data_IF_328948106882
#
_entry.id   IF_328948106882
#
_cell.length_a   1.000
_cell.length_b   1.000
_cell.length_c   1.000
_cell.angle_alpha   90.00
_cell.angle_beta   90.00
_cell.angle_gamma   90.00
#
_symmetry.space_group_name_H-M   'P 1'
#
loop_
_entity.id
_entity.type
_entity.pdbx_description
1 polymer ?
#
# COMPACT_ATOMS: atom_id res chain seq x y z
N UNK A 1 -41.35 -70.27 37.20
CA UNK A 1 -42.86 -69.79 37.20
C UNK A 1 -43.10 -68.80 38.10
N UNK A 2 -43.04 -67.66 37.59
CA UNK A 2 -44.37 -66.43 36.43
C UNK A 2 -45.18 -65.79 37.74
N UNK A 3 -45.12 -64.54 37.44
CA UNK A 3 -44.94 -63.52 36.93
C UNK A 3 -45.52 -62.31 37.53
N UNK A 4 -44.41 -61.80 36.79
CA UNK A 4 -44.40 -59.52 36.83
C UNK A 4 -45.30 -59.18 37.73
N UNK A 5 -44.82 -58.26 38.58
CA UNK A 5 -46.08 -57.29 39.74
C UNK A 5 -45.62 -55.74 39.02
N UNK A 6 -47.18 -55.28 39.16
CA UNK A 6 -47.00 -53.75 39.97
C UNK A 6 -47.34 -52.90 38.99
N UNK A 7 -48.06 -51.51 38.77
CA UNK A 7 -48.89 -51.27 40.00
C UNK A 7 -49.41 -49.59 39.78
N UNK A 8 -50.60 -49.95 39.33
CA UNK A 8 -51.43 -48.74 39.58
C UNK A 8 -51.26 -47.42 39.66
N UNK A 9 -51.78 -46.13 38.62
CA UNK A 9 -51.58 -45.09 38.46
C UNK A 9 -52.92 -44.49 39.34
N UNK A 10 -52.73 -43.50 40.20
CA UNK A 10 -53.48 -42.82 41.07
C UNK A 10 -53.11 -41.23 40.15
N UNK A 11 -53.66 -40.34 39.72
CA UNK A 11 -53.54 -38.53 39.43
C UNK A 11 -53.82 -37.57 40.37
N UNK A 12 -52.89 -37.09 40.71
CA UNK A 12 -51.89 -35.76 41.43
C UNK A 12 -52.35 -34.39 40.70
N UNK A 13 -52.98 -33.27 41.42
CA UNK A 13 -53.23 -32.27 41.09
C UNK A 13 -52.50 -31.47 40.30
N UNK A 14 -52.57 -29.98 39.34
CA UNK A 14 -51.88 -29.10 39.14
C UNK A 14 -51.18 -28.31 39.82
N UNK A 15 -49.93 -28.11 39.88
CA UNK A 15 -49.42 -27.17 40.34
C UNK A 15 -48.84 -25.96 39.14
N UNK A 16 -48.74 -24.62 39.39
CA UNK A 16 -48.14 -23.90 38.44
C UNK A 16 -46.47 -23.86 38.67
N UNK A 17 -46.54 -23.49 37.32
CA UNK A 17 -44.77 -23.58 36.57
C UNK A 17 -44.35 -22.37 38.11
N UNK A 18 -43.34 -23.23 38.41
CA UNK A 18 -42.42 -22.08 39.47
C UNK A 18 -40.80 -21.00 38.35
N UNK A 19 -40.75 -20.12 38.90
CA UNK A 19 -40.53 -18.81 37.93
C UNK A 19 -39.41 -18.93 38.38
N UNK A 20 -38.35 -19.82 37.29
CA UNK A 20 -36.83 -19.47 37.17
C UNK A 20 -36.15 -18.35 37.70
N UNK A 21 -34.87 -18.21 38.47
CA UNK A 21 -34.75 -16.79 39.09
C UNK A 21 -33.89 -16.26 38.08
N UNK A 22 -34.12 -14.94 37.36
CA UNK A 22 -33.83 -14.27 36.26
C UNK A 22 -31.95 -13.60 36.79
N UNK A 23 -31.42 -14.28 36.05
CA UNK A 23 -29.97 -14.03 36.14
C UNK A 23 -29.82 -12.61 35.18
N UNK A 24 -29.49 -10.95 35.92
CA UNK A 24 -29.66 -10.20 35.20
C UNK A 24 -28.16 -10.14 34.61
N UNK A 25 -28.24 -10.19 33.13
CA UNK A 25 -27.01 -9.78 32.51
C UNK A 25 -26.19 -9.13 33.24
N UNK A 26 -24.46 -9.04 33.51
CA UNK A 26 -23.77 -7.77 33.84
C UNK A 26 -23.91 -6.61 32.52
N UNK A 27 -24.41 -5.67 32.82
CA UNK A 27 -24.69 -4.44 32.12
C UNK A 27 -23.08 -4.39 31.66
N UNK A 28 -22.81 -4.16 30.39
CA UNK A 28 -21.50 -4.60 29.40
C UNK A 28 -20.97 -2.86 29.75
N UNK A 29 -19.81 -2.80 30.73
CA UNK A 29 -18.49 -2.13 30.76
C UNK A 29 -18.02 -1.75 29.39
N UNK A 30 -17.88 -0.65 29.22
CA UNK A 30 -17.60 0.54 27.95
C UNK A 30 -15.90 -0.42 28.05
N UNK A 31 -14.79 -0.65 28.80
CA UNK A 31 -13.90 -1.21 29.10
C UNK A 31 -13.74 -2.25 28.27
N UNK A 32 -14.56 -3.16 28.02
CA UNK A 32 -14.90 -4.11 27.86
C UNK A 32 -15.07 -4.41 26.16
N UNK A 33 -15.13 -3.30 25.67
CA UNK A 33 -15.77 -2.66 24.28
C UNK A 33 -14.67 -2.34 23.48
N UNK A 34 -13.72 -1.53 24.54
CA UNK A 34 -12.31 -1.20 23.89
C UNK A 34 -11.33 -2.33 23.51
N UNK A 35 -11.42 -3.80 24.71
CA UNK A 35 -10.37 -4.96 24.53
C UNK A 35 -11.09 -5.17 22.89
N UNK A 36 -12.33 -5.60 22.60
CA UNK A 36 -13.13 -6.14 21.90
C UNK A 36 -13.19 -5.50 20.41
N UNK A 37 -12.90 -4.47 20.28
CA UNK A 37 -13.00 -3.62 18.35
C UNK A 37 -11.32 -3.52 18.20
N UNK A 38 -10.08 -4.16 18.80
CA UNK A 38 -9.18 -4.62 18.22
C UNK A 38 -9.11 -5.34 16.85
N UNK A 39 -9.66 -4.46 15.93
CA UNK A 39 -9.89 -5.37 14.49
C UNK A 39 -8.14 -5.02 14.13
N UNK A 40 -7.40 -6.14 13.80
CA UNK A 40 -6.07 -6.45 13.41
C UNK A 40 -5.92 -5.65 12.77
N UNK A 41 -5.88 -4.05 12.58
CA UNK A 41 -5.60 -3.61 11.15
C UNK A 41 -4.30 -3.55 11.19
N UNK A 42 -3.51 -3.54 10.14
CA UNK A 42 -1.84 -3.66 9.69
C UNK A 42 -1.17 -2.20 10.48
N UNK A 43 -0.04 -2.48 11.08
CA UNK A 43 0.70 -1.48 11.16
C UNK A 43 1.14 -0.35 10.22
N UNK A 44 1.36 1.03 10.95
CA UNK A 44 1.40 1.77 10.13
C UNK A 44 3.59 2.16 9.63
N UNK A 45 3.84 1.61 8.87
CA UNK A 45 5.18 1.51 8.69
C UNK A 45 6.11 3.01 9.30
N UNK A 46 5.46 4.15 9.25
CA UNK A 46 6.65 5.19 9.88
C UNK A 46 5.79 5.01 11.07
N UNK A 47 5.10 4.98 11.71
CA UNK A 47 4.54 5.39 12.92
C UNK A 47 4.54 4.19 14.28
N UNK A 48 4.27 2.91 13.27
CA UNK A 48 3.87 2.23 14.72
C UNK A 48 4.69 1.26 15.13
N UNK A 49 5.71 0.81 13.80
CA UNK A 49 7.13 0.28 13.55
C UNK A 49 7.98 0.63 14.67
N UNK A 50 8.57 0.11 15.65
CA UNK A 50 9.48 0.54 16.10
C UNK A 50 10.83 0.49 15.69
N UNK A 51 11.30 1.53 16.41
CA UNK A 51 12.61 2.31 15.83
C UNK A 51 14.05 1.20 15.82
N UNK A 52 13.76 0.40 17.20
CA UNK A 52 14.20 -0.84 17.58
C UNK A 52 14.92 -0.36 18.53
N UNK A 53 15.57 -1.54 19.47
CA UNK A 53 16.45 -1.15 20.93
C UNK A 53 17.96 -0.94 20.54
N UNK A 54 18.85 -1.10 19.48
CA UNK A 54 20.14 -0.73 18.91
C UNK A 54 20.22 0.49 18.50
N UNK A 55 18.92 1.61 18.68
CA UNK A 55 19.02 2.94 17.72
C UNK A 55 19.74 4.05 18.63
N UNK A 56 20.52 4.95 18.55
CA UNK A 56 20.90 5.05 17.01
C UNK A 56 21.69 4.40 16.12
N UNK A 57 22.28 3.69 16.30
CA UNK A 57 23.38 2.89 15.79
C UNK A 57 22.67 1.73 14.83
N UNK A 58 21.97 1.00 15.51
CA UNK A 58 21.31 -0.29 14.77
C UNK A 58 19.94 0.11 15.02
N UNK A 59 18.79 0.19 13.77
CA UNK A 59 17.58 0.39 13.30
C UNK A 59 17.00 -0.04 12.87
N UNK A 60 15.84 -0.30 12.67
CA UNK A 60 14.72 -0.89 12.06
C UNK A 60 14.76 -0.01 10.71
N UNK A 61 15.08 -0.59 9.31
CA UNK A 61 14.92 0.27 8.23
C UNK A 61 13.88 -0.13 7.49
N UNK A 62 12.73 0.29 6.89
CA UNK A 62 11.50 0.34 6.07
C UNK A 62 12.07 0.09 4.60
N UNK A 63 12.32 -0.83 3.91
CA UNK A 63 12.68 -0.38 2.70
C UNK A 63 11.25 -0.39 1.90
N UNK A 64 11.95 0.93 0.82
CA UNK A 64 10.88 1.43 -0.13
C UNK A 64 11.09 0.63 -1.52
N UNK A 65 12.39 1.00 -2.47
CA UNK A 65 12.91 1.02 -3.70
C UNK A 65 13.74 -0.41 -3.03
N UNK A 66 13.44 -1.38 -3.90
CA UNK A 66 14.84 -3.02 -4.08
C UNK A 66 15.73 -2.41 -5.06
N UNK A 67 17.27 -2.75 -4.72
CA UNK A 67 18.47 -2.95 -5.21
C UNK A 67 17.85 -3.22 -6.32
N UNK A 68 18.43 -2.69 -7.77
CA UNK A 68 18.94 -2.88 -8.65
C UNK A 68 16.87 -2.42 -9.67
N UNK A 69 16.23 -1.87 -8.59
CA UNK A 69 14.88 -1.43 -9.27
C UNK A 69 14.91 0.35 -9.98
N UNK A 70 14.12 0.26 -11.08
CA UNK A 70 13.51 1.78 -11.76
C UNK A 70 12.61 2.39 -10.93
N UNK A 71 11.93 1.20 -10.27
CA UNK A 71 10.46 1.53 -10.00
C UNK A 71 11.06 2.21 -8.32
N UNK A 72 10.70 3.62 -8.42
CA UNK A 72 10.60 4.31 -7.27
C UNK A 72 9.20 4.17 -6.29
N UNK A 73 9.30 3.58 -5.74
CA UNK A 73 8.25 3.53 -4.94
C UNK A 73 8.57 4.38 -3.12
N UNK A 74 6.81 4.72 -2.76
CA UNK A 74 7.42 5.29 -1.47
C UNK A 74 6.17 5.12 -0.70
N UNK A 75 6.23 5.31 0.48
CA UNK A 75 5.20 5.60 1.34
C UNK A 75 4.10 6.50 1.32
N UNK A 76 3.53 6.22 1.11
CA UNK A 76 1.91 7.01 1.50
C UNK A 76 1.81 7.23 2.52
N UNK A 77 2.08 8.41 3.13
CA UNK A 77 2.34 9.05 4.50
C UNK A 77 1.09 8.49 5.13
N UNK A 78 0.00 9.06 4.34
CA UNK A 78 -1.62 9.38 5.50
C UNK A 78 -1.88 7.71 5.58
N UNK A 79 -2.08 7.33 4.41
CA UNK A 79 -2.74 5.89 4.19
C UNK A 79 -1.41 4.75 4.77
N UNK A 80 -0.67 4.83 4.54
CA UNK A 80 0.64 3.75 5.29
C UNK A 80 0.65 2.65 4.35
N UNK A 81 0.16 2.87 2.70
CA UNK A 81 0.59 2.07 2.12
C UNK A 81 1.51 2.21 1.14
N UNK A 82 2.15 1.59 0.31
CA UNK A 82 3.27 1.09 -0.41
C UNK A 82 2.54 2.11 -1.99
N UNK A 83 2.98 3.45 -2.74
CA UNK A 83 2.58 3.92 -3.44
C UNK A 83 3.98 3.74 -4.72
N UNK A 84 4.44 3.57 -6.42
CA UNK A 84 4.58 4.06 -6.89
C UNK A 84 4.78 5.64 -7.20
N UNK A 85 5.53 6.26 -6.99
CA UNK A 85 5.65 7.52 -7.15
C UNK A 85 6.19 8.18 -8.84
N UNK A 86 7.24 7.40 -9.28
CA UNK A 86 7.09 7.37 -10.42
C UNK A 86 8.36 6.14 -11.17
N UNK A 87 8.64 6.00 -12.54
CA UNK A 87 9.68 5.30 -12.93
C UNK A 87 10.61 6.27 -13.13
N UNK A 88 12.60 6.20 -13.01
CA UNK A 88 12.86 6.84 -13.39
C UNK A 88 13.10 7.16 -14.27
N UNK A 89 13.28 7.84 -15.03
CA UNK A 89 13.71 9.03 -16.42
C UNK A 89 14.90 8.35 -17.04
N UNK A 90 15.77 8.07 -16.21
CA UNK A 90 17.60 7.65 -16.59
C UNK A 90 17.51 6.10 -17.11
N UNK A 91 18.92 5.66 -17.21
CA UNK A 91 18.88 3.90 -17.56
C UNK A 91 19.23 3.27 -16.08
N UNK A 92 19.94 4.18 -15.08
CA UNK A 92 20.55 3.95 -13.70
C UNK A 92 19.19 2.85 -12.98
N UNK A 93 19.76 2.54 -11.79
CA UNK A 93 18.79 1.31 -11.14
C UNK A 93 19.68 1.52 -9.73
N UNK A 94 18.87 1.88 -8.77
CA UNK A 94 18.89 2.08 -6.97
C UNK A 94 20.16 0.95 -7.07
N UNK A 95 21.50 1.08 -6.61
CA UNK A 95 22.63 0.46 -6.57
C UNK A 95 22.20 -0.56 -5.21
N UNK A 96 21.41 -0.30 -4.30
CA UNK A 96 21.57 -0.65 -3.02
C UNK A 96 20.00 -0.19 -2.62
N UNK A 97 19.55 -1.38 -1.44
CA UNK A 97 18.05 -1.10 -1.25
C UNK A 97 17.85 0.23 0.03
N UNK A 98 16.84 1.19 -0.56
CA UNK A 98 16.96 2.38 -0.62
C UNK A 98 15.51 2.57 0.73
N UNK A 99 15.10 3.45 1.59
CA UNK A 99 14.07 3.75 2.10
C UNK A 99 14.47 4.56 2.96
N UNK A 100 13.58 4.35 4.57
CA UNK A 100 13.52 5.42 5.80
C UNK A 100 13.34 4.45 7.03
N UNK A 101 14.28 5.07 8.40
CA UNK A 101 13.93 5.12 9.49
C UNK A 101 12.47 5.24 9.89
N UNK A 102 11.95 4.39 10.08
CA UNK A 102 10.86 4.70 11.15
C UNK A 102 11.17 5.53 12.47
N UNK A 103 9.75 6.64 12.90
CA UNK A 103 9.60 7.28 14.22
C UNK A 103 10.45 8.41 13.81
N UNK A 104 11.76 8.51 13.17
CA UNK A 104 12.05 9.79 12.69
C UNK A 104 11.73 10.92 11.86
N UNK A 105 11.81 11.97 11.69
CA UNK A 105 11.23 12.97 11.26
C UNK A 105 12.38 14.48 10.92
N UNK A 106 12.51 14.85 9.76
CA UNK A 106 13.22 15.68 9.16
C UNK A 106 12.90 17.03 9.28
N UNK A 107 13.35 17.82 8.31
CA UNK A 107 13.19 19.41 7.97
C UNK A 107 11.93 19.53 7.52
N UNK A 108 12.14 19.12 6.80
CA UNK A 108 10.96 19.12 5.61
C UNK A 108 9.68 18.20 5.78
N UNK A 109 9.60 17.31 6.96
CA UNK A 109 8.36 16.52 7.18
C UNK A 109 8.37 15.28 6.60
N UNK A 110 9.33 14.91 6.27
CA UNK A 110 9.79 13.20 6.04
C UNK A 110 10.34 12.46 7.05
N UNK A 111 10.50 10.91 6.68
CA UNK A 111 11.23 10.30 7.55
C UNK A 111 12.88 10.13 6.81
N UNK A 112 13.49 9.86 7.95
CA UNK A 112 14.91 10.27 7.31
C UNK A 112 15.57 8.93 6.76
N UNK A 113 15.77 9.22 5.76
CA UNK A 113 16.10 8.82 4.51
C UNK A 113 17.12 7.53 4.23
N UNK A 114 17.54 6.32 4.23
CA UNK A 114 18.71 5.16 4.26
C UNK A 114 18.96 4.63 3.05
N UNK A 115 20.08 4.03 2.65
CA UNK A 115 20.34 3.68 1.59
C UNK A 115 21.23 2.20 2.75
N UNK A 116 20.61 1.06 2.44
CA UNK A 116 21.14 0.04 3.32
C UNK A 116 21.88 -0.87 1.87
N UNK A 117 22.91 -0.78 2.17
CA UNK A 117 23.83 -1.80 1.37
C UNK A 117 23.85 -3.33 1.72
N UNK A 118 23.66 -4.34 1.11
CA UNK A 118 23.84 -5.53 1.66
C UNK A 118 23.84 -6.72 0.24
N UNK A 119 23.93 -7.73 0.33
CA UNK A 119 23.86 -8.66 -0.47
C UNK A 119 22.62 -8.76 -1.46
N UNK A 120 21.42 -9.20 -0.74
CA UNK A 120 20.00 -9.69 -1.37
C UNK A 120 19.36 -8.07 -1.80
N UNK A 121 18.20 -8.42 -2.82
CA UNK A 121 17.45 -7.40 -2.93
C UNK A 121 16.23 -7.63 -1.83
N UNK A 122 15.64 -6.57 -1.44
CA UNK A 122 14.29 -6.47 -0.32
C UNK A 122 13.31 -6.10 -0.92
N UNK A 123 12.53 -6.67 -0.89
CA UNK A 123 10.69 -6.56 -1.19
C UNK A 123 9.93 -5.04 -0.30
N UNK A 124 9.67 -3.96 -1.31
CA UNK A 124 9.03 -2.65 -0.90
C UNK A 124 7.67 -3.63 0.85
N UNK A 125 8.10 -2.26 1.78
CA UNK A 125 7.32 -2.36 2.84
C UNK A 125 7.57 -3.88 3.84
N UNK A 126 8.92 -4.45 2.97
CA UNK A 126 9.61 -5.31 4.10
C UNK A 126 10.57 -4.36 4.99
N UNK A 127 11.28 -4.94 6.34
CA UNK A 127 12.04 -3.76 7.16
C UNK A 127 13.02 -5.02 7.50
N UNK A 128 14.05 -4.24 7.46
CA UNK A 128 15.22 -4.68 8.14
C UNK A 128 16.25 -4.41 9.29
N UNK A 129 16.74 -4.62 9.95
CA UNK A 129 17.77 -4.43 10.57
C UNK A 129 18.96 -3.82 10.11
N UNK A 130 19.03 -2.04 10.20
CA UNK A 130 20.43 -1.80 9.57
C UNK A 130 21.32 -1.01 10.39
N UNK A 131 22.34 -0.97 10.38
CA UNK A 131 23.73 -0.34 11.13
C UNK A 131 24.04 1.11 10.07
N UNK A 132 24.08 1.82 10.74
CA UNK A 132 24.94 3.07 10.20
C UNK A 132 25.82 3.13 10.30
N UNK A 133 26.65 3.40 9.14
CA UNK A 133 28.07 3.28 8.77
C UNK A 133 28.22 4.73 8.32
N UNK A 134 27.89 4.98 7.80
CA UNK A 134 28.06 6.95 7.65
C UNK A 134 27.32 7.97 6.91
N UNK A 135 27.43 8.99 6.74
CA UNK A 135 25.92 10.03 6.17
C UNK A 135 26.61 10.49 5.06
N UNK A 136 25.77 10.89 3.75
CA UNK A 136 25.64 10.90 2.16
C UNK A 136 25.33 12.72 2.63
N UNK A 137 26.21 13.77 2.48
CA UNK A 137 25.27 14.98 2.54
C UNK A 137 25.02 15.43 0.79
N UNK A 138 23.85 15.80 1.00
CA UNK A 138 23.76 15.78 -0.75
C UNK A 138 22.89 17.05 -0.79
N UNK A 139 22.74 17.84 -1.55
CA UNK A 139 21.94 19.01 -2.20
C UNK A 139 21.66 18.53 -3.56
N UNK A 140 19.72 18.54 -3.05
CA UNK A 140 19.03 18.58 -4.09
C UNK A 140 18.04 19.64 -4.61
N UNK A 141 18.26 19.86 -5.89
CA UNK A 141 17.80 21.22 -6.26
C UNK A 141 18.04 22.92 -5.22
N UNK A 142 19.16 23.02 -4.59
CA UNK A 142 19.73 23.67 -3.53
C UNK A 142 19.54 23.65 -2.44
N UNK A 143 18.47 22.12 -2.08
CA UNK A 143 18.05 22.13 -0.48
C UNK A 143 18.64 20.82 0.09
N UNK A 144 19.14 20.78 1.37
CA UNK A 144 20.11 20.04 1.80
C UNK A 144 18.91 18.63 1.91
N UNK A 145 19.81 17.40 1.92
CA UNK A 145 18.27 16.08 1.50
C UNK A 145 20.02 15.14 2.24
N UNK A 146 20.25 15.14 2.95
CA UNK A 146 21.16 14.59 3.92
C UNK A 146 20.73 13.05 3.64
N UNK A 147 21.62 11.56 3.22
CA UNK A 147 20.73 10.50 3.56
C UNK A 147 22.02 9.72 4.02
N UNK A 148 21.20 8.68 5.03
CA UNK A 148 21.69 7.69 5.86
C UNK A 148 22.47 6.87 4.80
N UNK A 149 24.05 6.47 5.25
CA UNK A 149 24.43 5.33 5.17
C UNK A 149 24.76 3.50 5.44
N UNK A 150 24.10 2.93 5.54
CA UNK A 150 23.87 1.72 6.22
C UNK A 150 24.11 0.43 5.87
N UNK A 151 24.12 -0.84 6.52
CA UNK A 151 24.78 -1.84 6.02
C UNK A 151 23.31 -2.92 6.92
N UNK A 152 23.41 -3.84 5.76
CA UNK A 152 22.33 -5.09 7.06
C UNK A 152 23.05 -5.70 8.30
N UNK A 153 22.46 -5.20 9.24
CA UNK A 153 22.69 -6.02 10.49
C UNK A 153 23.08 -7.04 10.41
N UNK A 154 22.38 -7.98 9.84
CA UNK A 154 22.56 -9.40 9.72
C UNK A 154 22.70 -9.97 8.27
N UNK A 155 23.61 -9.40 7.63
CA UNK A 155 23.90 -9.58 6.00
C UNK A 155 25.42 -10.41 6.87
N UNK A 156 25.85 -11.24 6.75
CA UNK A 156 27.21 -12.12 7.22
C UNK A 156 28.37 -11.41 6.37
N UNK A 157 28.14 -11.11 5.35
CA UNK A 157 29.26 -9.76 3.83
C UNK A 157 29.32 -8.77 4.65
N UNK A 158 28.31 -8.31 5.16
CA UNK A 158 28.33 -6.70 5.20
C UNK A 158 27.94 -5.95 6.93
N UNK A 159 27.88 -7.42 7.58
CA UNK A 159 27.49 -6.77 8.76
C UNK A 159 29.02 -6.41 10.12
N UNK A 160 29.98 -6.55 8.98
CA UNK A 160 31.14 -6.35 10.17
C UNK A 160 31.79 -4.96 9.30
N UNK A 161 31.11 -4.18 8.53
CA UNK A 161 31.61 -2.78 8.45
C UNK A 161 31.08 -1.95 9.55
N UNK A 162 31.60 -0.90 10.10
CA UNK A 162 31.94 0.00 11.11
C UNK A 162 31.61 1.16 10.75
N UNK A 163 32.04 1.88 9.69
CA UNK A 163 32.54 3.66 9.62
C UNK A 163 32.99 3.02 7.67
N UNK A 164 32.01 3.99 6.94
CA UNK A 164 32.11 4.63 5.80
C UNK A 164 33.28 4.12 4.98
N UNK A 165 34.66 4.93 5.56
CA UNK A 165 35.78 4.59 5.17
C UNK A 165 36.35 3.17 4.92
N UNK A 166 35.41 2.26 5.42
CA UNK A 166 36.22 0.98 5.62
C UNK A 166 35.35 0.21 3.85
N UNK A 167 34.39 0.82 3.48
CA UNK A 167 34.23 0.36 2.39
C UNK A 167 34.81 0.76 1.08
N UNK A 168 35.02 -0.73 -0.12
CA UNK A 168 35.84 -0.17 -1.03
C UNK A 168 35.43 1.03 -1.77
N UNK A 169 36.43 1.39 -2.12
CA UNK A 169 36.60 3.00 -2.92
C UNK A 169 35.64 3.05 -3.90
N UNK A 170 35.37 2.23 -4.68
CA UNK A 170 34.49 2.07 -5.96
C UNK A 170 33.04 1.77 -5.69
N UNK A 171 32.46 1.58 -4.01
CA UNK A 171 31.46 1.67 -3.76
C UNK A 171 30.81 2.81 -3.66
N UNK A 172 31.75 3.61 -3.22
CA UNK A 172 31.62 4.77 -2.94
C UNK A 172 31.19 5.88 -3.93
N UNK A 173 32.52 5.89 -5.36
CA UNK A 173 31.96 6.44 -6.17
C UNK A 173 30.89 5.86 -7.51
N UNK A 174 30.45 4.59 -7.09
CA UNK A 174 28.72 3.95 -7.18
C UNK A 174 28.30 4.40 -6.82
N UNK A 175 27.54 4.75 -5.45
CA UNK A 175 26.84 5.51 -5.26
C UNK A 175 26.65 7.15 -4.96
N UNK A 176 28.02 7.49 -5.07
CA UNK A 176 27.87 9.24 -5.64
C UNK A 176 27.74 9.48 -7.17
N UNK A 177 27.88 8.52 -8.09
CA UNK A 177 27.36 8.48 -8.98
C UNK A 177 26.15 8.06 -9.57
N UNK A 178 25.66 7.41 -8.61
CA UNK A 178 24.17 6.90 -8.87
C UNK A 178 23.07 8.20 -8.94
N UNK A 179 23.40 9.18 -7.58
CA UNK A 179 22.56 10.13 -7.09
C UNK A 179 22.96 11.38 -7.91
N UNK A 180 24.30 11.76 -8.37
CA UNK A 180 24.42 12.57 -9.15
C UNK A 180 23.44 12.61 -10.63
N UNK A 181 23.39 11.23 -11.14
CA UNK A 181 22.85 10.90 -12.27
C UNK A 181 21.38 10.74 -12.69
N UNK A 182 20.66 10.46 -11.51
CA UNK A 182 19.32 9.49 -11.50
C UNK A 182 18.42 10.49 -11.96
N UNK A 183 18.56 12.29 -11.75
CA UNK A 183 17.38 13.22 -11.85
C UNK A 183 17.74 13.38 -13.37
N UNK A 184 19.33 13.82 -13.91
CA UNK A 184 19.43 14.40 -14.80
C UNK A 184 18.81 14.39 -16.10
N UNK A 185 17.54 13.25 -16.22
CA UNK A 185 17.12 13.44 -17.70
C UNK A 185 15.11 13.94 -16.96
N UNK A 186 15.11 14.26 -15.97
CA UNK A 186 14.20 15.32 -15.42
C UNK A 186 14.57 16.76 -15.51
N UNK A 187 16.06 17.33 -15.52
CA UNK A 187 16.32 18.40 -15.65
C UNK A 187 16.36 19.01 -14.15
N UNK A 188 16.70 18.70 -13.44
CA UNK A 188 17.35 18.52 -11.70
C UNK A 188 18.82 18.40 -11.68
N UNK A 189 19.49 18.89 -10.91
CA UNK A 189 20.40 19.32 -10.17
C UNK A 189 20.92 18.16 -9.44
N UNK A 190 21.93 17.30 -8.87
CA UNK A 190 22.16 16.97 -7.62
C UNK A 190 23.24 17.07 -7.32
N UNK A 191 23.81 17.62 -6.32
CA UNK A 191 25.51 17.55 -5.95
C UNK A 191 25.43 16.35 -4.52
N UNK A 192 26.23 15.38 -4.40
CA UNK A 192 27.01 14.83 -3.56
C UNK A 192 27.82 15.50 -2.60
N UNK A 193 28.32 15.91 -1.54
CA UNK A 193 29.36 16.08 -0.73
C UNK A 193 30.19 14.88 -0.43
N UNK A 194 31.31 14.97 0.07
CA UNK A 194 32.30 13.97 0.71
C UNK A 194 31.51 13.55 1.93
N UNK A 195 31.25 12.11 2.16
CA UNK A 195 31.32 11.30 2.63
C UNK A 195 31.20 11.36 4.09
N UNK A 196 30.58 11.45 5.06
CA UNK A 196 31.03 11.58 6.33
C UNK A 196 31.25 10.11 7.15
N UNK A 197 31.67 10.38 8.52
CA UNK A 197 31.81 8.97 9.55
C UNK A 197 30.39 8.48 9.91
N UNK A 198 30.68 7.50 10.43
CA UNK A 198 29.47 6.79 10.62
C UNK A 198 28.81 7.39 12.38
N UNK A 199 29.50 8.07 12.82
CA UNK A 199 29.31 9.33 14.34
C UNK A 199 28.73 10.47 13.74
N UNK A 200 29.06 10.71 12.42
CA UNK A 200 27.58 12.17 11.98
C UNK A 200 26.44 11.59 11.90
N UNK A 201 26.78 10.39 11.00
CA UNK A 201 25.24 9.49 11.11
C UNK A 201 24.40 8.79 12.03
N UNK A 202 24.89 8.45 13.07
CA UNK A 202 24.12 8.59 14.52
C UNK A 202 23.79 9.63 15.02
N UNK A 203 24.47 11.31 14.84
CA UNK A 203 24.11 12.26 15.21
C UNK A 203 23.01 12.61 14.73
N UNK A 204 22.70 12.77 13.64
CA UNK A 204 21.51 13.21 12.19
C UNK A 204 20.34 11.89 12.74
N UNK A 205 20.32 10.93 12.54
CA UNK A 205 20.01 10.25 13.46
C UNK A 205 19.01 10.66 14.89
N UNK A 206 19.69 10.41 15.99
CA UNK A 206 19.56 11.00 17.33
C UNK A 206 18.94 12.08 17.09
N UNK A 207 19.08 13.12 16.62
CA UNK A 207 18.55 14.49 16.09
C UNK A 207 17.29 14.36 15.18
N UNK A 208 16.78 13.52 14.46
CA UNK A 208 15.63 12.99 14.11
C UNK A 208 14.42 12.26 15.07
N UNK A 209 15.39 11.55 16.01
CA UNK A 209 14.21 10.67 16.92
C UNK A 209 14.19 11.93 17.84
N UNK A 210 14.64 12.54 18.11
CA UNK A 210 14.54 13.66 19.37
C UNK A 210 12.90 15.10 18.74
N UNK A 211 13.52 15.42 17.39
CA UNK A 211 12.57 16.03 16.70
C UNK A 211 11.07 15.22 16.83
N UNK A 212 11.19 14.18 16.09
CA UNK A 212 9.89 13.16 16.26
C UNK A 212 9.40 13.23 17.72
N UNK A 213 9.82 12.99 18.54
CA UNK A 213 8.97 13.35 20.05
C UNK A 213 9.12 14.40 20.49
N UNK A 214 9.80 15.53 20.19
CA UNK A 214 9.35 17.16 20.12
C UNK A 214 7.84 17.14 19.66
N UNK A 215 7.81 16.95 18.70
CA UNK A 215 6.48 17.26 17.70
C UNK A 215 5.51 16.13 18.60
N UNK A 216 5.69 14.77 18.53
CA UNK A 216 4.48 14.07 19.44
C UNK A 216 3.90 15.24 21.00
N UNK A 217 4.68 15.22 21.49
CA UNK A 217 4.73 16.17 22.89
C UNK A 217 3.89 17.36 22.81
N UNK A 218 4.38 17.85 21.69
CA UNK A 218 3.49 19.23 21.18
C UNK A 218 1.98 19.06 21.16
N UNK A 219 2.06 17.76 19.91
CA UNK A 219 0.56 17.53 19.66
C UNK A 219 -0.23 17.14 20.82
N UNK A 220 0.18 16.58 22.21
CA UNK A 220 -0.57 16.03 22.95
C UNK A 220 -0.95 17.31 24.27
N UNK A 221 0.18 18.30 24.24
CA UNK A 221 -0.34 19.33 24.74
C UNK A 221 -1.35 20.21 24.06
N UNK A 222 -1.09 20.28 22.93
CA UNK A 222 -2.06 21.52 22.09
C UNK A 222 -3.65 20.53 22.60
N UNK A 223 -3.67 19.47 21.95
CA UNK A 223 -4.99 18.30 22.48
C UNK A 223 -5.69 18.62 24.08
N UNK A 224 -4.59 18.92 25.09
CA UNK A 224 -5.36 19.12 26.46
C UNK A 224 -5.37 20.38 26.71
N UNK A 225 -5.27 21.80 25.93
CA UNK A 225 -5.31 22.63 26.22
C UNK A 225 -6.37 23.04 25.43
N UNK A 226 -6.79 22.42 24.52
CA UNK A 226 -8.01 22.25 23.54
C UNK A 226 -9.21 21.78 24.38
N UNK A 227 -8.85 21.01 25.27
CA UNK A 227 -9.70 19.83 26.08
C UNK A 227 -10.05 21.04 27.17
N UNK A 228 -9.30 22.07 27.79
CA UNK A 228 -9.64 23.02 28.77
C UNK A 228 -10.73 23.93 28.66
N UNK A 229 -11.91 24.21 28.49
CA UNK A 229 -12.84 25.42 28.78
C UNK A 229 -13.86 25.57 27.65
N UNK A 230 -14.64 24.16 26.99
CA UNK A 230 -15.10 24.81 26.17
C UNK A 230 -16.62 23.71 26.48
N UNK A 231 -18.30 24.50 26.52
CA UNK A 231 -18.75 23.45 26.12
C UNK A 231 -19.42 22.18 25.43
N UNK A 232 -19.68 21.33 25.74
CA UNK A 232 -19.32 20.21 24.71
C UNK A 232 -20.27 20.63 23.60
N UNK A 233 -19.35 20.36 22.35
CA UNK A 233 -20.06 19.98 20.68
C UNK A 233 -21.00 18.88 20.57
N UNK A 234 -21.78 19.54 19.90
CA UNK A 234 -22.98 18.81 19.16
C UNK A 234 -22.61 17.70 18.06
N UNK A 235 -22.90 16.49 18.22
CA UNK A 235 -22.50 15.35 17.82
C UNK A 235 -21.78 15.30 16.03
N UNK A 236 -21.85 15.91 15.48
CA UNK A 236 -21.25 16.25 13.86
C UNK A 236 -19.79 16.51 13.71
N UNK A 237 -19.26 17.30 14.72
CA UNK A 237 -17.60 18.02 14.59
C UNK A 237 -16.60 16.98 14.81
N UNK A 238 -17.01 15.89 15.83
CA UNK A 238 -16.35 14.64 16.11
C UNK A 238 -16.10 13.75 15.41
N UNK A 239 -16.38 13.71 14.31
CA UNK A 239 -16.93 12.51 13.54
C UNK A 239 -15.68 12.60 12.59
N UNK A 240 -15.16 14.19 11.83
CA UNK A 240 -14.15 14.42 11.00
C UNK A 240 -12.84 14.94 11.84
N UNK A 241 -12.88 15.40 13.23
CA UNK A 241 -11.53 15.29 13.92
C UNK A 241 -11.46 13.85 14.52
N UNK A 242 -11.94 12.69 14.78
CA UNK A 242 -11.38 10.97 15.12
C UNK A 242 -10.61 10.79 13.84
N UNK A 243 -11.18 11.34 12.58
CA UNK A 243 -10.44 10.97 11.38
C UNK A 243 -8.66 11.07 11.14
N UNK A 244 -8.46 12.22 11.95
CA UNK A 244 -7.25 12.87 11.90
C UNK A 244 -6.06 11.74 12.87
N UNK A 245 -6.86 10.71 13.06
CA UNK A 245 -5.82 9.93 14.08
C UNK A 245 -5.81 8.69 13.89
N UNK A 246 -6.12 8.17 12.07
CA UNK A 246 -5.53 7.00 12.01
C UNK A 246 -4.56 6.89 12.01
N UNK A 247 -3.93 6.08 12.76
CA UNK A 247 -2.58 5.25 13.20
C UNK A 247 -2.82 3.65 12.54
N UNK A 248 -3.21 3.56 11.42
CA UNK A 248 -4.70 2.57 10.77
C UNK A 248 -4.08 2.57 9.83
N UNK A 249 -3.25 1.31 9.34
CA UNK A 249 -3.38 1.14 7.76
C UNK A 249 -4.32 1.25 6.80
N UNK A 250 -4.47 1.76 5.79
CA UNK A 250 -5.73 1.62 5.14
C UNK A 250 -6.15 0.31 4.50
N UNK A 251 -7.15 0.32 4.31
CA UNK A 251 -7.95 -0.81 3.97
C UNK A 251 -7.74 0.19 2.20
N UNK A 252 -7.15 -0.98 1.08
CA UNK A 252 -7.05 -0.59 -0.30
C UNK A 252 -8.28 0.07 -0.99
N UNK A 253 -9.47 -0.50 -0.60
CA UNK A 253 -10.75 -0.37 -1.67
C UNK A 253 -11.42 0.86 -0.86
N UNK A 254 -11.42 0.81 0.53
CA UNK A 254 -12.66 1.81 0.80
C UNK A 254 -11.84 3.19 1.35
N UNK A 255 -10.60 3.29 1.94
CA UNK A 255 -9.87 4.17 2.26
C UNK A 255 -8.65 4.99 1.64
N UNK A 256 -8.18 4.17 0.77
CA UNK A 256 -7.66 4.74 -0.47
C UNK A 256 -8.63 5.41 -0.97
N UNK A 257 -8.25 7.09 -1.47
CA UNK A 257 -8.63 7.71 -1.97
C UNK A 257 -8.58 7.57 -3.75
N UNK A 258 -9.73 7.63 -4.59
CA UNK A 258 -9.63 7.40 -5.97
C UNK A 258 -8.87 8.74 -6.49
N UNK A 259 -8.74 9.56 -6.27
CA UNK A 259 -7.51 11.13 -6.55
C UNK A 259 -8.51 11.94 -7.37
N UNK A 260 -7.92 13.03 -7.31
CA UNK A 260 -8.57 14.51 -7.40
C UNK A 260 -8.88 14.25 -9.02
N UNK A 261 -7.70 13.68 -9.71
CA UNK A 261 -8.13 13.78 -11.23
C UNK A 261 -9.14 12.95 -11.92
N UNK A 262 -10.00 11.69 -11.32
CA UNK A 262 -10.83 10.65 -11.80
C UNK A 262 -12.32 11.97 -12.20
N UNK A 263 -13.24 11.12 -13.13
CA UNK A 263 -12.35 9.46 -13.54
C UNK A 263 -11.73 9.59 -14.51
N UNK A 264 -11.02 10.82 -15.41
CA UNK A 264 -9.70 10.38 -15.75
C UNK A 264 -8.21 10.12 -15.69
N UNK A 265 -7.87 10.49 -14.51
CA UNK A 265 -6.36 10.18 -13.81
C UNK A 265 -7.02 9.69 -12.39
N UNK A 266 -6.73 8.59 -12.11
CA UNK A 266 -7.22 8.00 -10.66
C UNK A 266 -6.13 6.78 -9.96
N UNK A 267 -6.00 6.96 -8.66
CA UNK A 267 -5.20 5.64 -7.72
C UNK A 267 -5.97 4.33 -8.39
N UNK A 268 -5.09 3.35 -8.84
CA UNK A 268 -5.05 1.89 -9.01
C UNK A 268 -4.52 1.37 -7.78
N UNK A 269 -4.75 0.39 -7.48
CA UNK A 269 -4.15 -0.99 -6.87
C UNK A 269 -3.88 -1.76 -7.42
N UNK A 270 -2.77 -2.42 -7.76
CA UNK A 270 -2.15 -3.47 -8.27
C UNK A 270 -2.68 -4.65 -7.42
N UNK A 271 -3.20 -5.39 -8.36
CA UNK A 271 -3.10 -7.04 -7.41
C UNK A 271 -2.10 -7.96 -8.43
N UNK A 272 -2.05 -7.72 -9.75
CA UNK A 272 -1.16 -8.66 -10.37
C UNK A 272 -0.19 -7.94 -11.32
N UNK A 273 1.16 -8.13 -11.06
CA UNK A 273 2.28 -8.06 -11.52
C UNK A 273 2.71 -8.73 -12.72
N UNK A 274 2.46 -7.73 -13.89
CA UNK A 274 3.42 -7.63 -15.44
C UNK A 274 4.13 -9.18 -14.69
N UNK A 275 3.89 -10.09 -15.99
CA UNK A 275 4.80 -11.49 -16.25
C UNK A 275 3.94 -12.37 -15.24
N UNK A 276 3.37 -12.07 -14.52
CA UNK A 276 2.86 -12.90 -13.53
C UNK A 276 1.79 -14.02 -14.12
N UNK A 277 2.06 -15.21 -13.64
CA UNK A 277 0.54 -16.27 -13.61
C UNK A 277 0.04 -16.36 -12.35
N UNK A 278 0.24 -15.61 -11.01
CA UNK A 278 -0.37 -15.89 -9.91
C UNK A 278 -1.23 -14.70 -10.07
N UNK A 279 -2.61 -15.25 -9.89
CA UNK A 279 -3.54 -14.13 -9.70
C UNK A 279 -3.73 -13.96 -8.33
N UNK A 280 -3.73 -12.88 -7.81
CA UNK A 280 -3.96 -12.75 -6.60
C UNK A 280 -4.79 -11.39 -6.63
N UNK A 281 -5.97 -11.77 -5.12
CA UNK A 281 -7.29 -10.77 -5.18
C UNK A 281 -6.89 -10.08 -4.15
N UNK A 282 -7.83 -9.03 -3.93
CA UNK A 282 -8.00 -8.34 -2.46
C UNK A 282 -8.95 -9.00 -1.85
N UNK A 283 -8.82 -9.69 -0.57
CA UNK A 283 -9.15 -10.19 0.41
C UNK A 283 -10.44 -9.01 0.52
N UNK A 284 -11.85 -8.33 -0.04
CA UNK A 284 -12.49 -7.55 0.68
C UNK A 284 -12.79 -7.21 1.86
N UNK A 285 -12.97 -8.03 2.49
CA UNK A 285 -13.07 -8.28 4.45
C UNK A 285 -12.48 -7.93 5.17
N UNK A 286 -10.53 -8.39 4.76
CA UNK A 286 -9.40 -7.64 5.45
C UNK A 286 -9.01 -7.23 5.23
N UNK A 287 -8.73 -6.42 3.51
CA UNK A 287 -7.96 -5.44 2.70
C UNK A 287 -7.04 -6.18 2.70
N UNK A 288 -6.26 -7.33 2.57
CA UNK A 288 -4.98 -7.88 2.30
C UNK A 288 -5.08 -8.54 1.36
N UNK A 289 -3.71 -8.43 0.20
CA UNK A 289 -3.85 -9.04 -0.94
C UNK A 289 -3.85 -10.69 -0.74
N UNK A 290 -4.35 -11.26 -1.17
CA UNK A 290 -4.45 -12.91 -0.99
C UNK A 290 -3.90 -13.62 -2.58
N UNK A 291 -3.62 -14.98 -2.15
CA UNK A 291 -3.20 -15.86 -3.93
C UNK A 291 -5.35 -16.28 -4.15
N UNK A 292 -5.63 -15.84 -4.75
CA UNK A 292 -6.87 -16.59 -5.79
C UNK A 292 -6.57 -18.30 -6.34
N UNK A 293 -5.41 -18.12 -7.37
CA UNK A 293 -5.21 -19.14 -7.81
C UNK A 293 -3.86 -19.17 -8.65
N UNK A 294 -3.17 -20.21 -9.39
CA UNK A 294 -2.21 -19.96 -10.68
C UNK A 294 -3.16 -20.10 -11.42
N UNK A 295 -2.91 -19.31 -12.79
CA UNK A 295 -3.58 -19.28 -13.99
C UNK A 295 -3.15 -21.04 -14.89
N UNK A 296 -3.95 -21.70 -15.32
CA UNK A 296 -4.01 -23.53 -15.93
C UNK A 296 -3.29 -22.62 -17.59
N UNK A 297 -3.49 -21.85 -17.98
CA UNK A 297 -3.04 -21.63 -19.09
C UNK A 297 -1.51 -21.23 -19.38
N UNK A 298 -0.59 -20.97 -20.09
CA UNK A 298 0.71 -20.84 -20.53
C UNK A 298 0.94 -19.75 -20.32
N UNK A 299 -0.11 -18.78 -20.36
CA UNK A 299 0.08 -17.46 -20.91
C UNK A 299 0.00 -16.40 -19.63
N UNK A 300 1.10 -15.36 -19.10
CA UNK A 300 1.20 -14.38 -18.09
C UNK A 300 0.36 -12.79 -18.41
N UNK A 301 0.20 -12.41 -17.51
CA UNK A 301 -0.26 -11.06 -17.50
C UNK A 301 0.53 -10.11 -17.91
N UNK A 302 0.23 -9.51 -19.52
CA UNK A 302 1.49 -8.66 -20.32
C UNK A 302 1.68 -7.24 -19.48
N UNK A 303 0.75 -6.62 -18.30
CA UNK A 303 0.47 -5.71 -18.35
C UNK A 303 -0.14 -5.89 -16.80
N UNK A 304 0.27 -5.00 -15.39
CA UNK A 304 0.05 -4.78 -14.09
C UNK A 304 -1.44 -4.82 -14.47
N UNK A 305 -2.06 -5.12 -13.32
CA UNK A 305 -3.57 -5.86 -13.25
C UNK A 305 -4.28 -5.20 -12.00
N UNK A 306 -4.95 -4.55 -11.45
CA UNK A 306 -5.84 -4.36 -10.50
C UNK A 306 -7.36 -3.65 -10.15
N UNK A 307 -7.32 -3.22 -9.52
CA UNK A 307 -8.86 -2.66 -9.79
C UNK A 307 -9.11 -0.74 -9.07
N UNK A 308 -9.76 0.07 -9.09
CA UNK A 308 -9.87 1.10 -8.91
C UNK A 308 -10.70 1.41 -7.40
N UNK A 309 -10.11 2.31 -6.53
CA UNK A 309 -10.63 2.35 -5.25
C UNK A 309 -11.76 3.29 -5.02
N UNK A 310 -12.68 2.53 -4.56
CA UNK A 310 -14.02 3.38 -4.56
C UNK A 310 -14.94 3.28 -5.21
N UNK A 311 -14.76 2.25 -6.00
CA UNK A 311 -16.06 1.90 -7.38
C UNK A 311 -16.27 0.74 -7.20
N UNK A 312 -17.51 0.50 -7.63
CA UNK A 312 -18.28 -0.70 -7.46
C UNK A 312 -19.13 -1.24 -8.72
N UNK A 313 -18.85 -2.43 -9.13
CA UNK A 313 -19.87 -3.24 -10.44
C UNK A 313 -20.68 -3.44 -10.06
N UNK A 314 -21.57 -4.53 -10.70
CA UNK A 314 -22.77 -4.91 -10.42
C UNK A 314 -22.39 -6.45 -9.96
N UNK A 315 -21.48 -7.23 -10.24
CA UNK A 315 -20.36 -8.65 -9.34
C UNK A 315 -20.28 -8.29 -8.32
N UNK A 316 -20.48 -6.55 -7.54
CA UNK A 316 -19.66 -6.29 -6.11
C UNK A 316 -18.67 -6.32 -5.85
N UNK A 317 -17.59 -6.33 -7.33
CA UNK A 317 -16.37 -6.32 -7.35
C UNK A 317 -16.16 -4.62 -7.44
N UNK A 318 -14.59 -4.36 -6.97
CA UNK A 318 -14.26 -2.86 -7.62
C UNK A 318 -14.04 -2.81 -9.20
N UNK A 319 -13.98 -1.75 -9.74
CA UNK A 319 -13.80 -2.22 -11.32
C UNK A 319 -12.22 -2.58 -11.91
N UNK A 320 -12.27 -3.11 -12.38
CA UNK A 320 -10.90 -3.65 -13.07
C UNK A 320 -10.34 -3.04 -13.89
N UNK A 321 -9.09 -2.81 -14.28
CA UNK A 321 -8.09 -2.12 -14.49
C UNK A 321 -6.80 -2.68 -14.91
N UNK A 322 -6.71 -2.75 -16.47
CA UNK A 322 -5.23 -3.29 -16.96
C UNK A 322 -4.05 -1.85 -17.14
N UNK A 323 -3.23 -1.63 -16.49
CA UNK A 323 -2.19 -0.90 -16.66
C UNK A 323 -1.26 -1.07 -17.49
N UNK A 324 -1.04 -0.21 -18.47
CA UNK A 324 0.55 -0.60 -19.03
C UNK A 324 1.15 0.69 -18.62
N UNK A 325 2.72 -0.09 -18.90
CA UNK A 325 4.02 0.82 -17.79
C UNK A 325 4.92 -0.42 -18.37
N UNK A 326 6.26 0.60 -18.08
CA UNK A 326 7.73 -0.19 -18.55
C UNK A 326 8.28 -1.51 -17.52
N UNK A 327 7.67 -1.21 -16.10
CA UNK A 327 8.06 -2.34 -15.28
C UNK A 327 7.24 -2.84 -14.33
N UNK A 328 7.43 -4.11 -14.02
CA UNK A 328 6.57 -4.89 -13.03
C UNK A 328 6.64 -3.51 -11.70
N UNK A 329 4.96 -3.92 -11.34
CA UNK A 329 4.92 -3.42 -10.03
C UNK A 329 4.19 -4.87 -8.73
N UNK A 330 4.86 -4.62 -7.43
CA UNK A 330 4.67 -5.41 -6.65
C UNK A 330 2.97 -5.56 -6.52
N UNK A 331 2.20 -6.74 -6.19
CA UNK A 331 0.45 -6.75 -5.52
C UNK A 331 0.49 -5.61 -3.80
N UNK A 332 -0.33 -4.95 -4.20
CA UNK A 332 -1.04 -4.35 -3.21
C UNK A 332 -0.25 -2.94 -3.16
N UNK A 333 0.79 -3.08 -4.05
CA UNK A 333 1.20 -1.41 -4.11
C UNK A 333 0.14 -0.25 -4.54
N UNK A 334 -0.09 0.37 -4.64
CA UNK A 334 -0.62 1.48 -5.47
C UNK A 334 -0.07 2.47 -6.39
N UNK A 335 -0.43 2.77 -7.83
CA UNK A 335 -0.25 4.28 -8.51
C UNK A 335 -1.28 4.74 -9.31
N UNK A 336 -0.84 5.96 -9.64
CA UNK A 336 -1.71 6.43 -10.27
C UNK A 336 -1.83 6.58 -11.87
N UNK A 337 -3.01 5.90 -12.29
CA UNK A 337 -3.39 5.73 -13.69
C UNK A 337 -4.30 6.95 -14.81
N UNK A 338 -3.87 6.72 -16.10
CA UNK A 338 -5.27 7.62 -16.52
C UNK A 338 -6.04 6.72 -17.40
N UNK A 339 -6.64 6.77 -17.62
CA UNK A 339 -8.02 5.96 -18.35
C UNK A 339 -7.84 5.85 -20.00
N UNK A 340 -7.11 5.12 -20.93
CA UNK A 340 -7.51 5.90 -22.34
C UNK A 340 -7.78 4.89 -23.18
N UNK A 341 -8.98 3.58 -22.55
CA UNK A 341 -10.09 3.51 -23.23
C UNK A 341 -10.57 2.40 -22.72
N UNK A 342 -11.93 1.64 -22.79
CA UNK A 342 -12.27 0.33 -22.55
C UNK A 342 -12.49 -0.47 -23.13
N UNK A 343 -12.06 -1.83 -22.49
CA UNK A 343 -12.39 -3.11 -23.24
C UNK A 343 -13.42 -3.86 -23.17
N UNK A 344 -14.84 -3.96 -23.44
CA UNK A 344 -15.66 -4.30 -23.35
C UNK A 344 -15.21 -6.38 -23.59
N UNK A 345 -15.60 -7.18 -22.46
CA UNK A 345 -15.56 -8.11 -22.37
C UNK A 345 -16.62 -8.83 -21.67
N UNK A 346 -16.82 -10.34 -22.88
CA UNK A 346 -18.32 -11.23 -21.95
C UNK A 346 -17.25 -12.04 -21.34
N UNK A 347 -17.40 -12.79 -20.23
CA UNK A 347 -16.90 -13.74 -19.41
C UNK A 347 -18.12 -14.43 -19.08
N UNK A 348 -18.24 -15.80 -20.06
CA UNK A 348 -19.14 -17.12 -19.46
C UNK A 348 -21.31 -16.29 -19.61
N UNK A 349 -20.78 -15.31 -20.46
CA UNK A 349 -22.18 -14.85 -20.73
C UNK A 349 -22.40 -13.36 -19.75
N UNK A 350 -21.53 -13.01 -18.58
CA UNK A 350 -21.86 -12.05 -18.04
C UNK A 350 -21.08 -10.58 -18.47
N UNK A 351 -21.24 -9.69 -18.07
CA UNK A 351 -20.52 -8.84 -18.81
C UNK A 351 -19.35 -8.62 -17.49
N UNK A 352 -18.25 -8.10 -18.19
CA UNK A 352 -16.52 -8.21 -17.32
C UNK A 352 -15.86 -6.99 -18.17
N UNK A 353 -16.56 -6.04 -18.42
CA UNK A 353 -16.44 -4.32 -18.74
C UNK A 353 -14.02 -4.57 -17.90
N UNK A 354 -13.71 -4.13 -18.69
CA UNK A 354 -11.84 -3.76 -18.50
C UNK A 354 -11.63 -2.06 -18.71
N UNK A 355 -11.47 -1.60 -17.71
CA UNK A 355 -10.60 -0.16 -18.03
C UNK A 355 -9.48 -0.20 -18.69
N UNK A 356 -8.59 0.18 -19.71
CA UNK A 356 -7.36 0.23 -19.89
C UNK A 356 -6.99 1.23 -19.66
N UNK A 357 -5.67 1.17 -18.90
CA UNK A 357 -4.95 2.69 -18.54
C UNK A 357 -3.74 2.43 -18.82
N UNK A 358 -3.01 3.60 -18.25
CA UNK A 358 -1.42 3.79 -18.67
C UNK A 358 -0.73 4.54 -17.71
N UNK A 359 -0.38 4.14 -16.85
CA UNK A 359 1.20 4.78 -15.50
C UNK A 359 1.31 6.09 -15.90
N UNK A 360 0.38 7.16 -14.99
CA UNK A 360 0.54 8.56 -15.26
C UNK A 360 1.73 8.97 -14.83
N UNK A 361 2.36 7.95 -14.37
CA UNK A 361 3.86 8.73 -14.17
C UNK A 361 5.11 8.17 -14.48
N UNK A 362 4.58 7.31 -15.75
CA UNK A 362 5.83 6.13 -16.19
C UNK A 362 5.73 7.58 -17.54
N UNK A 363 7.32 8.09 -17.49
CA UNK A 363 8.05 8.71 -18.46
C UNK A 363 7.56 8.37 -19.88
N UNK A 364 7.51 6.84 -20.10
CA UNK A 364 7.47 6.04 -21.69
C UNK A 364 6.46 6.18 -22.15
N UNK A 365 5.06 5.81 -20.90
CA UNK A 365 3.71 5.90 -21.50
C UNK A 365 2.97 7.01 -21.03
N UNK A 366 3.24 8.17 -20.15
CA UNK A 366 2.24 9.37 -19.45
C UNK A 366 1.91 10.12 -20.62
N UNK A 367 2.26 10.24 -21.71
CA UNK A 367 1.82 10.80 -23.05
C UNK A 367 0.70 10.03 -23.34
N UNK A 368 0.27 8.85 -23.62
CA UNK A 368 -0.93 8.41 -24.40
C UNK A 368 -2.21 8.32 -23.70
N UNK A 369 -3.12 9.55 -24.52
CA UNK A 369 -4.38 9.60 -23.83
C UNK A 369 -5.21 8.53 -24.72
N UNK A 370 -5.50 8.35 -25.47
CA UNK A 370 -6.38 7.31 -26.73
C UNK A 370 -6.09 6.18 -26.35
N UNK A 371 -6.49 5.27 -26.28
CA UNK A 371 -6.17 3.62 -26.69
C UNK A 371 -6.05 3.62 -28.37
N UNK A 372 -6.34 4.33 -28.79
CA UNK A 372 -5.72 4.27 -30.65
C UNK A 372 -4.73 4.46 -30.61
N UNK A 373 -4.51 5.44 -30.18
CA UNK A 373 -2.56 6.00 -29.79
C UNK A 373 -1.23 4.92 -29.67
N UNK A 374 -1.84 3.80 -28.68
CA UNK A 374 -1.24 2.56 -28.82
C UNK A 374 -0.55 1.59 -30.18
N UNK A 375 0.47 1.35 -30.11
CA UNK A 375 0.74 0.07 -31.31
C UNK A 375 -0.49 -1.10 -31.45
N UNK A 376 -0.85 -1.07 -32.94
CA UNK A 376 -1.62 -2.06 -33.15
C UNK A 376 -1.75 -3.61 -32.47
N UNK A 377 -0.13 -3.83 -32.12
CA UNK A 377 0.02 -5.43 -31.94
C UNK A 377 -0.24 -5.63 -30.21
N UNK A 378 0.03 -4.23 -30.02
CA UNK A 378 -0.20 -3.88 -27.99
C UNK A 378 -1.75 -4.33 -27.92
N UNK A 379 -2.85 -4.08 -28.85
CA UNK A 379 -4.15 -3.91 -28.55
C UNK A 379 -4.39 -5.34 -28.80
N UNK A 380 -3.74 -6.08 -30.16
CA UNK A 380 -3.70 -7.32 -30.14
C UNK A 380 -3.42 -8.44 -29.59
N UNK A 381 -1.93 -8.21 -28.93
CA UNK A 381 -1.62 -8.88 -27.74
C UNK A 381 -2.51 -8.96 -26.32
N UNK A 382 -3.20 -7.53 -25.94
CA UNK A 382 -4.45 -7.72 -24.74
C UNK A 382 -5.37 -8.17 -25.12
N UNK A 383 -6.16 -8.11 -26.12
CA UNK A 383 -7.42 -9.21 -26.45
C UNK A 383 -7.17 -10.82 -26.65
N UNK A 384 -5.60 -11.00 -27.08
CA UNK A 384 -5.50 -12.41 -27.16
C UNK A 384 -5.23 -12.95 -25.44
N UNK A 385 -4.43 -12.16 -25.15
CA UNK A 385 -4.66 -12.43 -23.85
C UNK A 385 -5.77 -12.81 -22.80
N UNK A 386 -6.70 -11.96 -22.76
CA UNK A 386 -8.06 -12.50 -22.46
C UNK A 386 -8.77 -13.57 -23.16
N UNK A 387 -8.37 -13.57 -24.01
CA UNK A 387 -9.93 -14.59 -25.18
C UNK A 387 -8.98 -15.94 -24.56
N UNK A 388 -7.73 -16.16 -24.13
CA UNK A 388 -7.03 -17.34 -23.59
C UNK A 388 -6.88 -17.83 -22.70
N UNK A 389 -6.81 -16.95 -21.73
CA UNK A 389 -6.37 -17.32 -20.30
C UNK A 389 -7.19 -17.97 -19.60
N UNK A 390 -8.75 -18.14 -20.08
CA UNK A 390 -9.09 -19.41 -19.62
C UNK A 390 -9.76 -20.61 -20.10
N UNK A 391 -8.71 -20.75 -21.48
CA UNK A 391 -8.95 -22.11 -22.20
C UNK A 391 -9.14 -23.04 -21.95
N UNK A 392 -8.07 -23.39 -20.93
CA UNK A 392 -7.70 -24.18 -19.84
C UNK A 392 -8.50 -24.62 -18.79
N UNK A 393 -9.47 -23.76 -18.45
CA UNK A 393 -10.32 -24.06 -17.73
C UNK A 393 -11.76 -24.52 -18.50
N UNK A 394 -11.73 -24.72 -19.85
CA UNK A 394 -12.70 -24.69 -20.50
C UNK A 394 -13.92 -23.64 -20.27
N UNK A 395 -13.50 -22.29 -20.36
CA UNK A 395 -14.44 -21.40 -20.18
C UNK A 395 -14.09 -20.73 -21.38
N UNK A 396 -15.13 -20.00 -22.11
CA UNK A 396 -14.99 -19.16 -23.17
C UNK A 396 -15.10 -17.23 -22.86
N UNK A 397 -14.76 -16.52 -23.11
CA UNK A 397 -14.15 -15.17 -23.09
C UNK A 397 -14.27 -14.53 -24.47
N UNK A 398 -15.21 -13.65 -24.57
CA UNK A 398 -15.04 -12.71 -25.68
C UNK A 398 -14.67 -11.19 -25.63
N UNK A 399 -13.90 -10.94 -26.29
CA UNK A 399 -13.34 -8.96 -26.01
C UNK A 399 -13.95 -8.88 -27.33
N UNK A 400 -14.68 -7.37 -27.26
CA UNK A 400 -15.54 -6.77 -27.92
C UNK A 400 -14.19 -5.93 -28.91
N UNK A 401 -14.68 -4.91 -29.60
CA UNK A 401 -13.91 -3.88 -29.77
C UNK A 401 -13.27 -2.81 -28.45
N UNK A 402 -12.56 -2.07 -28.50
CA UNK A 402 -12.21 -1.34 -27.89
C UNK A 402 -12.29 0.09 -28.06
N UNK A 403 -13.02 0.43 -27.11
CA UNK A 403 -13.83 1.68 -27.07
C UNK A 403 -12.81 3.15 -26.38
N UNK A 404 -13.18 4.26 -27.04
CA UNK A 404 -12.47 5.10 -26.40
C UNK A 404 -12.18 5.98 -25.42
N UNK A 405 -11.06 6.30 -24.74
CA UNK A 405 -10.83 6.92 -23.32
C UNK A 405 -12.39 7.74 -22.86
N UNK A 406 -13.07 8.24 -23.50
CA UNK A 406 -14.44 9.47 -23.05
C UNK A 406 -15.23 7.65 -22.30
N UNK A 407 -15.64 6.46 -23.25
CA UNK A 407 -16.43 5.85 -22.59
C UNK A 407 -15.85 5.05 -21.55
N UNK A 408 -14.46 4.63 -21.76
CA UNK A 408 -13.79 4.94 -20.30
C UNK A 408 -14.09 5.24 -18.68
N UNK A 409 -13.88 6.54 -19.37
CA UNK A 409 -14.75 7.78 -18.19
C UNK A 409 -15.76 7.84 -17.24
N UNK A 410 -16.72 7.93 -18.25
CA UNK A 410 -18.36 7.40 -18.55
C UNK A 410 -18.38 6.03 -17.20
N UNK A 411 -17.57 5.02 -17.70
CA UNK A 411 -17.68 3.43 -16.74
C UNK A 411 -17.42 3.45 -15.39
N UNK A 412 -16.07 4.49 -15.40
CA UNK A 412 -15.58 5.03 -13.75
C UNK A 412 -16.81 5.73 -13.37
N UNK A 413 -16.65 6.77 -13.79
CA UNK A 413 -17.86 7.70 -13.18
C UNK A 413 -19.22 6.59 -12.63
N UNK A 414 -20.13 6.22 -13.47
CA UNK A 414 -21.05 5.03 -12.80
C UNK A 414 -20.49 4.18 -11.91
N UNK A 415 -19.50 3.55 -12.26
CA UNK A 415 -19.12 2.74 -11.03
C UNK A 415 -18.75 3.53 -9.76
N UNK A 416 -18.65 4.68 -9.79
CA UNK A 416 -17.91 5.68 -8.69
C UNK A 416 -19.51 5.74 -8.11
N UNK A 417 -20.51 6.40 -9.05
CA UNK A 417 -21.80 6.28 -8.11
C UNK A 417 -22.56 5.33 -7.60
N UNK A 418 -22.69 4.08 -8.26
CA UNK A 418 -22.73 2.77 -7.70
C UNK A 418 -22.40 2.75 -6.32
N UNK A 419 -21.04 2.74 -5.89
CA UNK A 419 -19.99 2.46 -4.97
C UNK A 419 -20.97 3.75 -3.95
N UNK A 420 -20.90 5.13 -4.07
CA UNK A 420 -21.47 5.77 -3.61
C UNK A 420 -22.77 5.66 -3.06
N UNK A 421 -23.64 5.30 -3.58
CA UNK A 421 -24.98 4.41 -3.53
C UNK A 421 -25.05 3.28 -2.25
N UNK A 422 -23.68 2.80 -2.75
CA UNK A 422 -23.55 1.14 -1.70
C UNK A 422 -22.80 1.87 -0.42
N UNK A 423 -22.30 2.92 -0.06
CA UNK A 423 -21.94 3.11 1.04
C UNK A 423 -23.32 4.00 1.65
N UNK A 424 -23.60 4.42 1.39
CA UNK A 424 -25.08 5.35 1.77
C UNK A 424 -26.35 4.41 2.23
N UNK A 425 -25.95 3.63 1.64
CA UNK A 425 -26.87 2.22 2.30
C UNK A 425 -26.27 1.30 3.42
N UNK A 426 -25.40 0.81 3.10
CA UNK A 426 -24.56 0.55 4.23
C UNK A 426 -24.49 1.08 5.55
N UNK A 427 -24.59 2.30 5.40
CA UNK A 427 -24.81 3.91 6.56
C UNK A 427 -25.98 4.06 7.20
N UNK A 428 -27.28 3.39 6.49
CA UNK A 428 -28.28 3.67 7.03
C UNK A 428 -28.98 2.31 7.74
N UNK A 429 -28.10 1.29 7.28
CA UNK A 429 -28.10 0.14 8.70
C UNK A 429 -27.71 -0.28 9.98
#
# INVERSE_FOLDING_TARGET
MSEEANGSEQQAPQQAPEQAPQRQAPKLNERILSSLSRRSVAAHPWHDLEIGPGAPQIFNCVVEITKGSKVKYELDKKTGLIKVDRILYSSVVYPHNYGFIPRTLCEDNDPLDVLVLMQEPVLPGCFLRAKAIGLMPMIDQGEKDDKIIAVCADDPEYMHYTDIKELPPHRLSEIRRFFEDYKKNENKEVAVNDFLPSTTAVEAIQYSISRRMSEEANNDESVQQASGNRPVPKLNERILSSLSRRSVAAHPWHDLEIGPGAPTIFNCVVEITKGSKVKYELDKKTGLIKVDRVLYSSVVYPHNYGFIPRTLCEDNDPLDVLVLMQEPVMPGCFLRARAIGLMPMIDQGEKDDKIIAVCADDPEYKHYTDIKELPPHRLTEIRRFFEDYKKNENKKVAVNDFLPSATASEAIQYSMDLYAEYIMHSLRR
#
